data_IF_387971010582
#
_entry.id   IF_387971010582
#
_cell.length_a   1.000
_cell.length_b   1.000
_cell.length_c   1.000
_cell.angle_alpha   90.00
_cell.angle_beta   90.00
_cell.angle_gamma   90.00
#
_symmetry.space_group_name_H-M   'P 1'
#
loop_
_entity.id
_entity.type
_entity.pdbx_description
1 polymer ?
#
# COMPACT_ATOMS: atom_id res chain seq x y z
N UNK A 1 -7.95 6.16 -10.33
CA UNK A 1 -9.02 5.08 -11.18
C UNK A 1 -9.29 4.28 -10.34
N UNK A 2 -7.91 3.73 -9.61
CA UNK A 2 -8.47 2.68 -7.91
C UNK A 2 -9.47 3.13 -7.02
N UNK A 3 -9.37 4.64 -6.87
CA UNK A 3 -10.92 5.31 -5.75
C UNK A 3 -11.82 4.89 -6.65
N UNK A 4 -12.02 5.35 -7.82
CA UNK A 4 -13.40 5.25 -8.64
C UNK A 4 -13.82 3.87 -8.45
N UNK A 5 -13.26 2.92 -9.00
CA UNK A 5 -13.33 1.37 -8.96
C UNK A 5 -14.02 1.27 -7.45
N UNK A 6 -13.44 1.50 -6.43
CA UNK A 6 -13.29 1.16 -4.87
C UNK A 6 -15.11 1.95 -4.47
N UNK A 7 -15.25 3.20 -5.06
CA UNK A 7 -16.61 3.44 -4.68
C UNK A 7 -17.73 3.14 -5.87
N UNK A 8 -17.01 2.31 -6.69
CA UNK A 8 -18.56 1.86 -7.71
C UNK A 8 -18.82 0.41 -7.38
N UNK A 9 -17.92 -0.50 -6.34
CA UNK A 9 -18.01 -1.34 -6.01
C UNK A 9 -18.95 -1.48 -4.23
N UNK A 10 -18.67 0.04 -3.81
CA UNK A 10 -19.50 -0.04 -2.36
C UNK A 10 -20.78 0.59 -2.62
N UNK A 11 -20.95 1.35 -3.50
CA UNK A 11 -22.47 2.38 -3.52
C UNK A 11 -23.15 1.88 -5.12
N UNK A 12 -22.46 1.14 -5.97
CA UNK A 12 -23.14 0.26 -6.86
C UNK A 12 -23.37 1.64 -8.06
N UNK A 13 -23.43 1.27 -9.34
CA UNK A 13 -23.35 2.24 -10.39
C UNK A 13 -24.25 3.52 -10.36
N UNK A 14 -25.24 3.64 -9.61
CA UNK A 14 -26.06 4.12 -8.90
C UNK A 14 -25.89 5.74 -7.98
N UNK A 15 -24.26 5.72 -8.02
CA UNK A 15 -23.33 6.86 -7.25
C UNK A 15 -23.62 7.79 -7.68
N UNK A 16 -24.73 8.98 -7.48
CA UNK A 16 -25.22 10.13 -7.73
C UNK A 16 -23.98 11.38 -8.24
N UNK A 17 -22.54 10.79 -7.33
CA UNK A 17 -21.25 11.61 -7.45
C UNK A 17 -20.95 11.55 -8.57
N UNK A 18 -19.89 12.69 -8.98
CA UNK A 18 -18.69 13.04 -10.01
C UNK A 18 -17.48 12.56 -9.75
N UNK A 19 -17.30 11.21 -10.98
CA UNK A 19 -16.07 10.38 -10.85
C UNK A 19 -15.17 10.91 -10.53
N UNK A 20 -14.23 10.96 -9.61
CA UNK A 20 -12.73 11.59 -9.68
C UNK A 20 -12.34 11.24 -11.03
N UNK A 21 -11.70 13.19 -10.99
CA UNK A 21 -10.45 13.10 -12.33
C UNK A 21 -9.13 13.60 -11.92
N UNK A 22 -8.18 11.99 -12.61
CA UNK A 22 -6.45 12.51 -12.40
C UNK A 22 -6.05 12.42 -13.76
N UNK A 23 -4.72 13.50 -13.61
CA UNK A 23 -3.68 13.58 -14.04
C UNK A 23 -2.30 12.43 -13.68
N UNK A 24 -1.59 12.01 -14.62
CA UNK A 24 -0.74 11.88 -14.34
C UNK A 24 0.91 12.24 -13.94
N UNK A 25 1.51 12.56 -13.16
CA UNK A 25 3.00 13.28 -12.44
C UNK A 25 3.83 12.82 -12.24
N UNK A 26 4.71 12.92 -12.93
CA UNK A 26 5.90 12.55 -12.69
C UNK A 26 6.69 12.89 -11.33
N UNK A 27 7.27 11.54 -10.49
CA UNK A 27 8.05 12.08 -9.23
C UNK A 27 9.48 11.49 -9.53
N UNK A 28 10.09 12.24 -8.90
CA UNK A 28 11.60 11.59 -8.68
C UNK A 28 11.63 10.27 -7.49
N UNK A 29 12.65 9.58 -8.10
CA UNK A 29 12.92 8.36 -7.14
C UNK A 29 12.93 8.62 -5.62
N UNK A 30 13.21 9.47 -4.89
CA UNK A 30 13.55 9.40 -3.64
C UNK A 30 12.08 10.54 -3.11
N UNK A 31 11.06 10.75 -3.74
CA UNK A 31 9.93 11.15 -3.58
C UNK A 31 8.83 10.14 -3.83
N UNK A 32 9.01 9.22 -4.35
CA UNK A 32 7.95 8.06 -4.57
C UNK A 32 8.03 7.14 -3.54
N UNK A 33 9.58 6.91 -3.53
CA UNK A 33 9.99 6.11 -2.27
C UNK A 33 9.67 6.88 -0.52
N UNK A 34 9.44 7.59 -0.47
CA UNK A 34 8.89 8.39 0.08
C UNK A 34 7.64 8.38 1.02
N UNK A 35 6.46 8.30 -0.74
CA UNK A 35 5.10 7.98 -0.59
C UNK A 35 4.76 6.84 -0.88
N UNK A 36 5.76 5.56 -0.63
CA UNK A 36 4.89 4.31 -0.71
C UNK A 36 3.52 4.22 0.25
N UNK A 37 2.79 3.26 -0.20
CA UNK A 37 1.39 2.71 0.70
C UNK A 37 1.85 2.27 1.95
N UNK A 38 3.01 2.07 2.53
CA UNK A 38 3.59 1.68 3.56
C UNK A 38 4.12 2.50 4.26
N UNK A 39 3.86 2.90 5.31
CA UNK A 39 4.64 4.19 6.48
C UNK A 39 5.87 3.25 7.20
N UNK A 40 5.73 1.84 6.95
CA UNK A 40 7.27 1.09 8.10
C UNK A 40 8.25 1.10 6.89
N UNK A 41 8.09 0.82 4.96
CA UNK A 41 8.97 1.03 4.28
C UNK A 41 9.46 1.94 4.16
N UNK A 42 8.73 3.48 4.29
CA UNK A 42 8.72 4.79 4.03
C UNK A 42 10.21 5.19 4.84
N UNK A 43 9.62 4.85 6.36
CA UNK A 43 10.07 4.98 7.61
C UNK A 43 11.51 4.96 7.93
N UNK A 44 11.82 3.47 7.13
CA UNK A 44 13.04 2.86 6.98
C UNK A 44 14.00 3.19 5.85
N UNK A 45 13.13 4.13 5.14
CA UNK A 45 14.16 4.36 3.82
C UNK A 45 15.25 5.77 3.91
N UNK A 46 13.98 6.90 4.84
CA UNK A 46 14.06 7.97 4.93
C UNK A 46 13.58 9.10 5.85
N UNK A 47 13.86 9.96 6.21
CA UNK A 47 13.33 11.10 7.06
C UNK A 47 12.08 10.64 8.19
N UNK A 48 12.61 9.75 8.92
CA UNK A 48 11.92 8.64 9.90
C UNK A 48 10.91 9.40 10.89
N UNK A 49 11.60 11.02 11.78
CA UNK A 49 10.50 10.90 12.78
C UNK A 49 10.16 11.65 12.12
N UNK A 50 9.62 12.08 10.71
CA UNK A 50 8.51 13.16 10.02
C UNK A 50 7.29 12.01 9.30
N UNK A 51 8.05 10.75 9.43
CA UNK A 51 7.04 9.74 8.90
C UNK A 51 6.40 8.69 9.81
N UNK A 52 6.94 8.56 10.84
CA UNK A 52 6.17 8.30 11.83
C UNK A 52 5.22 9.34 12.63
N UNK A 53 5.48 10.58 12.74
CA UNK A 53 4.57 11.49 13.90
C UNK A 53 3.42 11.63 12.22
N UNK A 54 3.64 11.57 11.30
CA UNK A 54 2.28 11.39 10.15
C UNK A 54 1.48 11.09 10.24
N UNK A 55 1.94 9.39 10.47
CA UNK A 55 1.27 8.15 10.73
C UNK A 55 0.35 8.19 11.51
N UNK A 56 1.02 8.27 12.55
CA UNK A 56 0.80 8.66 14.41
C UNK A 56 -0.37 9.00 14.24
N UNK A 57 -0.12 10.31 13.94
CA UNK A 57 -1.65 11.30 13.53
C UNK A 57 -3.12 10.71 13.04
N UNK A 58 -2.40 10.61 11.61
CA UNK A 58 -3.15 9.88 10.61
C UNK A 58 -3.99 8.10 11.12
N UNK A 59 -3.26 7.95 12.24
CA UNK A 59 -3.84 6.38 12.79
C UNK A 59 -3.71 5.31 11.57
N UNK A 60 -1.86 5.68 10.61
CA UNK A 60 -1.96 4.79 9.54
C UNK A 60 -1.41 3.15 10.14
N UNK A 61 -1.95 2.18 9.41
CA UNK A 61 -1.92 0.75 9.63
C UNK A 61 -1.43 0.36 8.50
N UNK A 62 -0.25 -0.39 8.70
CA UNK A 62 0.48 -0.85 7.92
C UNK A 62 -0.10 -2.05 7.28
N UNK A 63 -0.22 -2.83 6.23
CA UNK A 63 -0.56 -4.57 5.84
C UNK A 63 0.59 -5.38 5.97
N UNK A 64 1.75 -4.76 5.57
CA UNK A 64 2.61 -5.77 5.25
C UNK A 64 2.66 -6.41 3.93
N UNK A 65 2.44 -5.78 2.85
CA UNK A 65 2.72 -6.34 1.53
C UNK A 65 3.69 -6.39 1.05
N UNK A 66 4.79 -5.18 1.09
CA UNK A 66 5.91 -5.34 0.74
C UNK A 66 7.06 -6.14 1.27
N UNK A 67 7.74 -6.16 0.04
CA UNK A 67 9.39 -7.03 0.75
C UNK A 67 9.79 -6.34 2.00
N UNK A 68 10.14 -5.15 1.83
CA UNK A 68 10.81 -4.18 2.90
C UNK A 68 10.41 -4.33 4.50
N UNK A 69 9.06 -4.22 4.35
CA UNK A 69 8.21 -4.59 5.83
C UNK A 69 8.49 -5.90 6.15
N UNK A 70 8.27 -6.86 5.65
CA UNK A 70 8.46 -8.24 5.45
C UNK A 70 10.22 -8.85 6.55
N UNK A 71 11.04 -8.21 5.67
CA UNK A 71 12.02 -8.27 6.09
C UNK A 71 12.57 -7.87 7.43
N UNK A 72 11.49 -6.77 7.63
CA UNK A 72 11.86 -5.89 8.80
C UNK A 72 11.75 -6.70 9.88
N UNK A 73 10.41 -6.91 9.97
CA UNK A 73 9.58 -7.81 11.26
C UNK A 73 10.13 -9.70 11.15
N UNK A 74 11.18 -9.85 10.20
CA UNK A 74 11.86 -11.28 9.96
C UNK A 74 10.14 -12.24 9.51
N UNK A 75 9.53 -11.90 8.43
CA UNK A 75 8.62 -12.82 7.88
C UNK A 75 9.47 -13.11 6.33
N UNK A 76 8.79 -13.93 6.24
CA UNK A 76 8.78 -14.48 4.59
C UNK A 76 8.15 -13.61 3.76
N UNK A 77 9.38 -13.33 3.01
CA UNK A 77 8.99 -12.21 2.17
C UNK A 77 7.94 -12.56 0.70
N UNK A 78 7.13 -11.69 0.23
CA UNK A 78 6.33 -11.99 -0.96
C UNK A 78 6.80 -11.81 -2.08
N UNK A 79 8.05 -13.43 -2.31
CA UNK A 79 8.45 -13.37 -3.61
C UNK A 79 9.07 -14.58 -3.31
N UNK A 80 9.05 -15.70 -4.84
CA UNK A 80 9.62 -16.53 -5.10
C UNK A 80 8.89 -17.69 -4.41
N UNK A 81 10.01 -18.11 -3.20
CA UNK A 81 9.39 -19.52 -2.17
C UNK A 81 8.49 -18.86 -1.11
N UNK A 82 8.50 -17.73 -1.20
CA UNK A 82 7.78 -17.14 0.11
C UNK A 82 5.52 -16.56 -0.46
N UNK A 83 5.75 -16.92 -1.49
CA UNK A 83 4.33 -17.02 -1.99
C UNK A 83 3.48 -18.57 -1.61
N UNK A 84 4.42 -19.77 -1.12
CA UNK A 84 4.03 -21.21 -1.93
C UNK A 84 2.78 -21.39 -0.60
N UNK A 85 2.55 -20.78 0.34
CA UNK A 85 1.59 -20.90 1.44
C UNK A 85 0.70 -19.65 0.94
N UNK A 86 0.40 -18.81 0.56
CA UNK A 86 -0.75 -18.50 -0.60
C UNK A 86 -1.22 -19.16 -1.89
N UNK A 87 -0.09 -19.64 -2.51
CA UNK A 87 -0.65 -20.12 -3.89
C UNK A 87 -1.42 -21.71 -3.34
N UNK A 88 -0.67 -21.96 -2.37
CA UNK A 88 -1.67 -23.26 -1.85
C UNK A 88 -3.24 -22.77 -1.46
N UNK A 89 -3.03 -21.82 -0.56
CA UNK A 89 -4.21 -21.72 0.08
C UNK A 89 -5.46 -21.12 -0.61
N UNK A 90 -5.05 -21.06 -2.35
CA UNK A 90 -6.09 -20.47 -3.33
C UNK A 90 -6.42 -21.80 -4.10
N UNK A 91 -5.76 -22.59 -4.14
CA UNK A 91 -5.82 -23.70 -5.11
C UNK A 91 -6.63 -24.58 -4.35
N UNK A 92 -6.83 -24.79 -2.98
CA UNK A 92 -7.76 -25.63 -2.10
C UNK A 92 -9.12 -24.87 -2.20
N UNK A 93 -9.45 -23.38 -2.85
CA UNK A 93 -10.71 -23.51 -2.62
C UNK A 93 -11.38 -23.39 -4.16
#
# INVERSE_FOLDING_TARGET
>A
MEENSRIGELYGKDAEGKKAKAETVVLGITEVSLRTKSWLSAASFQNTNRVLIENAIKGGVDSLRGLKENVIIGRLIPAGTGFKDRIKAETEK
#
